data_IF_848902378478
#
_entry.id   IF_848902378478
#
_cell.length_a   1.000
_cell.length_b   1.000
_cell.length_c   1.000
_cell.angle_alpha   90.00
_cell.angle_beta   90.00
_cell.angle_gamma   90.00
#
_symmetry.space_group_name_H-M   'P 1'
#
loop_
_entity.id
_entity.type
_entity.pdbx_description
1 polymer ?
#
# COMPACT_ATOMS: atom_id res chain seq x y z
N UNK A 1 6.67 -31.96 -13.48
CA UNK A 1 7.55 -31.00 -14.02
C UNK A 1 8.50 -31.25 -14.05
N UNK A 2 10.15 -31.15 -15.01
CA UNK A 2 11.08 -31.12 -14.44
C UNK A 2 11.39 -30.15 -13.75
N UNK A 3 12.93 -30.09 -12.76
CA UNK A 3 13.02 -29.04 -11.62
C UNK A 3 14.00 -28.17 -13.06
N UNK A 4 13.40 -26.63 -12.34
CA UNK A 4 14.15 -25.86 -12.93
C UNK A 4 14.97 -25.09 -11.81
N UNK A 5 16.25 -23.92 -13.07
CA UNK A 5 16.68 -23.50 -11.85
C UNK A 5 15.82 -22.07 -12.17
N UNK A 6 15.79 -21.29 -10.58
CA UNK A 6 14.65 -19.99 -10.84
C UNK A 6 15.70 -18.88 -9.90
N UNK A 7 15.66 -17.76 -10.38
CA UNK A 7 16.74 -16.55 -9.77
C UNK A 7 15.11 -15.33 -9.71
N UNK A 8 15.32 -15.07 -8.07
CA UNK A 8 13.88 -14.07 -7.77
C UNK A 8 14.88 -13.04 -7.81
N UNK A 9 14.23 -11.92 -8.12
CA UNK A 9 15.48 -10.24 -7.67
C UNK A 9 14.72 -9.73 -6.84
N UNK A 10 15.01 -9.36 -5.36
CA UNK A 10 14.42 -8.89 -4.37
C UNK A 10 13.84 -9.65 -3.41
N UNK A 11 13.78 -9.56 -2.35
CA UNK A 11 13.24 -10.26 -1.07
C UNK A 11 11.87 -10.01 -0.56
N UNK A 12 11.54 -8.80 -1.18
CA UNK A 12 10.46 -8.23 -1.24
C UNK A 12 8.68 -9.01 -1.01
N UNK A 13 7.39 -9.17 -0.26
CA UNK A 13 6.65 -9.98 -0.14
C UNK A 13 6.41 -10.25 -1.83
N UNK A 14 6.19 -9.84 -2.48
CA UNK A 14 5.97 -10.51 -3.90
C UNK A 14 7.03 -11.21 -4.05
N UNK A 15 8.29 -11.16 -3.94
CA UNK A 15 9.21 -11.73 -4.42
C UNK A 15 9.14 -13.39 -3.73
N UNK A 16 8.85 -13.15 -2.44
CA UNK A 16 9.35 -14.00 -1.18
C UNK A 16 7.73 -15.17 -1.57
N UNK A 17 6.63 -14.43 -2.05
CA UNK A 17 5.51 -15.04 -2.63
C UNK A 17 5.99 -15.47 -3.87
N UNK A 18 6.44 -15.25 -4.55
CA UNK A 18 6.81 -16.04 -6.01
C UNK A 18 7.73 -17.11 -5.79
N UNK A 19 8.87 -16.91 -4.88
CA UNK A 19 9.67 -17.86 -4.74
C UNK A 19 9.11 -18.78 -3.75
N UNK A 20 8.22 -19.57 -2.93
CA UNK A 20 7.21 -19.96 -2.08
C UNK A 20 6.78 -20.86 -3.16
N UNK A 21 5.55 -20.42 -3.91
CA UNK A 21 5.07 -21.29 -4.96
C UNK A 21 5.76 -21.71 -5.84
N UNK A 22 7.12 -21.45 -6.00
CA UNK A 22 8.03 -21.78 -7.68
C UNK A 22 8.95 -23.07 -6.75
N UNK A 23 9.19 -23.01 -5.33
CA UNK A 23 9.73 -24.26 -4.56
C UNK A 23 8.75 -25.27 -4.40
N UNK A 24 7.70 -25.21 -3.73
CA UNK A 24 6.74 -26.03 -4.19
C UNK A 24 6.07 -26.67 -5.08
N UNK A 25 6.02 -26.33 -6.12
CA UNK A 25 6.19 -26.92 -7.53
C UNK A 25 7.50 -27.59 -7.38
N UNK A 26 8.32 -27.52 -6.54
CA UNK A 26 9.30 -28.64 -7.13
C UNK A 26 10.77 -28.10 -8.14
N UNK A 27 10.68 -26.29 -7.94
CA UNK A 27 11.87 -25.82 -8.43
C UNK A 27 12.94 -25.10 -7.91
N UNK A 28 14.26 -25.18 -8.04
CA UNK A 28 15.41 -24.73 -7.25
C UNK A 28 15.01 -23.33 -7.41
N UNK A 29 15.28 -22.61 -6.12
CA UNK A 29 14.69 -21.25 -6.10
C UNK A 29 15.44 -20.41 -5.34
N UNK A 30 16.58 -19.33 -5.82
CA UNK A 30 17.53 -18.78 -5.43
C UNK A 30 17.12 -16.92 -5.62
N UNK A 31 17.39 -16.31 -4.18
CA UNK A 31 16.34 -15.31 -4.37
C UNK A 31 17.27 -14.23 -4.02
N UNK A 32 17.90 -13.49 -4.54
CA UNK A 32 19.18 -11.96 -4.51
C UNK A 32 18.49 -10.85 -4.23
N UNK A 33 18.83 -10.27 -2.91
CA UNK A 33 18.88 -9.05 -2.39
C UNK A 33 19.57 -8.23 -2.00
N UNK A 34 19.61 -6.71 -2.50
CA UNK A 34 20.47 -5.75 -2.78
C UNK A 34 21.02 -5.48 -0.65
N UNK A 35 19.65 -5.51 -0.30
CA UNK A 35 20.14 -5.03 1.31
C UNK A 35 20.75 -5.78 2.40
N UNK A 36 20.53 -5.90 3.50
CA UNK A 36 21.16 -7.20 4.88
C UNK A 36 19.81 -7.76 5.00
N UNK A 37 18.66 -7.52 4.73
CA UNK A 37 17.46 -8.30 5.19
C UNK A 37 16.18 -8.16 4.27
N UNK A 38 15.72 -8.88 4.51
CA UNK A 38 14.42 -9.35 3.56
C UNK A 38 12.88 -8.08 3.79
N UNK A 39 11.91 -7.97 2.94
CA UNK A 39 10.94 -7.49 3.60
C UNK A 39 10.94 -6.27 2.55
N UNK A 40 11.76 -5.92 1.76
CA UNK A 40 11.55 -4.63 1.13
C UNK A 40 10.73 -3.17 1.99
N UNK A 41 10.17 -3.10 1.34
CA UNK A 41 9.58 -1.79 1.77
C UNK A 41 8.90 -2.10 2.96
N UNK A 42 8.05 -3.20 3.46
CA UNK A 42 8.01 -3.74 4.64
C UNK A 42 8.80 -4.07 5.63
N UNK A 43 9.19 -3.04 6.32
CA UNK A 43 10.23 -3.31 7.40
C UNK A 43 10.19 -2.50 8.84
N UNK A 44 10.69 -2.50 9.91
CA UNK A 44 10.77 -1.69 10.78
C UNK A 44 12.17 -1.21 11.61
N UNK A 45 12.13 -0.31 11.88
CA UNK A 45 13.40 0.19 13.11
C UNK A 45 13.16 0.37 14.18
N UNK A 46 13.96 0.62 15.36
CA UNK A 46 13.65 1.09 16.90
C UNK A 46 14.67 2.12 16.92
N UNK A 47 14.17 3.25 16.99
CA UNK A 47 15.47 4.42 17.81
C UNK A 47 14.27 5.20 18.92
N UNK A 48 15.48 5.47 19.65
CA UNK A 48 14.99 6.17 21.12
C UNK A 48 13.90 5.20 21.85
N UNK A 49 13.83 4.07 21.82
CA UNK A 49 12.91 3.37 22.78
C UNK A 49 11.04 3.64 21.63
N UNK A 50 11.27 3.78 20.72
CA UNK A 50 10.10 4.12 19.77
C UNK A 50 10.55 2.67 18.66
N UNK A 51 9.70 2.02 18.48
CA UNK A 51 9.13 1.28 17.45
C UNK A 51 8.73 2.05 15.60
N UNK A 52 8.56 1.42 14.53
CA UNK A 52 8.19 1.93 13.45
C UNK A 52 8.48 1.04 12.47
N UNK A 53 6.97 0.88 12.01
CA UNK A 53 7.11 0.14 10.51
C UNK A 53 7.22 1.27 9.30
N UNK A 54 7.76 0.82 8.72
CA UNK A 54 8.44 2.04 7.48
C UNK A 54 7.57 1.76 6.26
N UNK A 55 6.99 0.81 6.13
CA UNK A 55 6.08 0.99 4.81
C UNK A 55 4.73 1.06 4.39
N UNK A 56 3.76 0.29 3.99
CA UNK A 56 2.42 0.26 4.33
C UNK A 56 1.97 -0.31 5.19
N UNK A 57 1.00 0.47 5.96
CA UNK A 57 0.56 0.20 7.18
C UNK A 57 -1.05 0.06 7.40
N UNK A 58 -1.69 -0.49 6.13
CA UNK A 58 -2.46 -1.28 6.22
C UNK A 58 -2.43 -2.47 5.68
N UNK A 59 -3.00 -3.76 6.82
CA UNK A 59 -3.36 -5.20 6.36
C UNK A 59 -4.82 -5.62 5.96
N UNK A 60 -4.81 -5.91 5.05
CA UNK A 60 -6.13 -6.38 4.39
C UNK A 60 -5.53 -7.06 3.33
N UNK A 61 -6.85 -8.23 3.30
CA UNK A 61 -6.72 -9.86 3.06
C UNK A 61 -5.98 -10.31 3.50
N UNK A 62 -5.97 -10.96 4.62
CA UNK A 62 -4.92 -11.76 5.41
C UNK A 62 -5.05 -13.19 4.58
N UNK A 63 -5.84 -14.00 4.00
CA UNK A 63 -6.17 -14.75 3.43
C UNK A 63 -5.26 -15.17 1.99
N UNK A 64 -4.74 -13.95 1.55
CA UNK A 64 -3.94 -14.27 0.63
C UNK A 64 -2.08 -14.39 0.87
N UNK A 65 -2.29 -14.69 2.67
CA UNK A 65 -1.00 -14.75 3.06
C UNK A 65 -1.10 -16.51 3.57
N UNK A 66 -2.14 -16.29 4.19
CA UNK A 66 -2.61 -17.94 4.36
C UNK A 66 -2.63 -18.86 3.26
N UNK A 67 -2.85 -18.74 2.61
CA UNK A 67 -3.22 -19.65 1.28
C UNK A 67 -1.51 -20.21 0.59
N UNK A 68 -0.65 -19.29 1.04
CA UNK A 68 0.63 -19.85 0.72
C UNK A 68 1.43 -20.46 1.69
N UNK A 69 0.76 -20.09 2.85
CA UNK A 69 0.90 -21.52 4.07
C UNK A 69 0.14 -22.62 3.68
N UNK A 70 -0.76 -22.78 3.44
CA UNK A 70 -1.75 -23.90 3.15
C UNK A 70 -1.37 -24.70 1.95
N UNK A 71 -0.46 -23.75 1.31
CA UNK A 71 0.18 -24.37 -0.16
C UNK A 71 1.12 -25.17 -0.07
N UNK A 72 2.14 -24.84 1.32
CA UNK A 72 3.15 -25.75 1.73
C UNK A 72 2.65 -26.81 2.65
N UNK A 73 1.47 -26.80 3.00
CA UNK A 73 1.18 -27.35 4.21
C UNK A 73 1.09 -27.44 5.48
N UNK A 74 1.41 -26.13 5.43
CA UNK A 74 1.43 -25.19 6.93
C UNK A 74 0.65 -24.13 7.78
N UNK A 75 0.60 -24.16 8.75
CA UNK A 75 -0.74 -23.56 9.21
C UNK A 75 -0.06 -22.02 9.40
N UNK A 76 -0.78 -20.90 9.21
CA UNK A 76 -0.42 -19.97 9.11
C UNK A 76 -0.25 -19.21 10.38
N UNK A 77 -1.14 -19.65 11.34
CA UNK A 77 -1.48 -19.23 12.68
C UNK A 77 -0.26 -19.56 13.70
N UNK A 78 0.35 -20.42 13.32
CA UNK A 78 2.33 -20.73 13.62
C UNK A 78 3.18 -19.94 13.33
N UNK A 79 3.03 -18.91 12.67
CA UNK A 79 4.19 -17.99 12.25
C UNK A 79 3.72 -16.50 11.91
N UNK A 80 2.36 -15.95 12.22
CA UNK A 80 1.77 -15.47 12.17
C UNK A 80 0.21 -14.84 12.88
N UNK A 81 0.10 -14.15 13.44
CA UNK A 81 -1.08 -13.41 14.42
C UNK A 81 -1.08 -12.14 14.05
N UNK A 82 -2.96 -12.08 13.50
CA UNK A 82 -3.52 -10.90 13.62
C UNK A 82 -4.64 -10.44 14.08
N UNK A 83 -5.19 -9.45 14.48
CA UNK A 83 -6.38 -9.64 14.84
C UNK A 83 -7.32 -8.56 14.01
N UNK A 84 -8.15 -8.76 13.78
CA UNK A 84 -8.89 -7.57 12.63
C UNK A 84 -9.49 -6.04 14.18
N UNK A 85 -9.56 -5.10 13.37
CA UNK A 85 -9.44 -3.60 14.21
C UNK A 85 -11.04 -3.54 14.41
N UNK A 86 -11.35 -2.83 15.48
CA UNK A 86 -12.81 -2.36 15.48
C UNK A 86 -12.98 -1.33 14.50
N UNK A 87 -12.01 -0.49 14.89
CA UNK A 87 -12.27 0.94 14.04
C UNK A 87 -10.89 0.73 13.05
N UNK A 88 -11.59 0.96 12.23
CA UNK A 88 -10.99 0.86 10.37
C UNK A 88 -9.89 2.23 10.25
N UNK A 89 -10.54 2.97 10.80
CA UNK A 89 -10.05 4.72 10.23
C UNK A 89 -10.59 6.01 10.84
N UNK A 90 -9.83 6.89 11.63
CA UNK A 90 -10.89 8.15 11.93
C UNK A 90 -10.58 9.37 10.86
N UNK A 91 -11.91 9.99 10.44
CA UNK A 91 -11.56 10.68 9.52
C UNK A 91 -12.03 12.35 10.41
N UNK A 92 -10.97 13.21 9.77
CA UNK A 92 -10.97 14.53 10.32
C UNK A 92 -11.30 15.29 9.29
N UNK A 93 -12.17 16.70 9.49
CA UNK A 93 -12.29 17.36 8.06
C UNK A 93 -12.40 18.78 9.20
N UNK A 94 -12.40 19.82 8.47
CA UNK A 94 -12.41 21.23 8.79
C UNK A 94 -13.88 21.28 9.75
N UNK A 95 -13.18 22.61 11.00
CA UNK A 95 -14.53 22.77 11.78
C UNK A 95 -14.81 21.71 12.80
N UNK A 96 -13.74 20.91 13.23
CA UNK A 96 -14.23 19.53 13.75
C UNK A 96 -14.87 18.64 13.92
N UNK A 97 -15.48 18.54 12.69
CA UNK A 97 -15.90 17.86 11.73
C UNK A 97 -15.23 16.42 11.81
N UNK A 98 -15.85 15.23 12.28
CA UNK A 98 -14.98 13.84 12.42
C UNK A 98 -16.06 12.83 12.15
N UNK A 99 -15.08 11.49 11.49
CA UNK A 99 -16.00 10.27 10.99
C UNK A 99 -15.01 9.29 11.41
N UNK A 100 -16.40 8.41 12.37
CA UNK A 100 -15.26 7.00 12.82
C UNK A 100 -15.92 5.76 12.20
N UNK A 101 -14.90 5.15 11.13
CA UNK A 101 -15.27 4.44 10.29
C UNK A 101 -15.12 2.81 11.44
N UNK A 102 -16.52 2.58 11.92
CA UNK A 102 -15.97 1.00 12.68
C UNK A 102 -16.13 -0.31 11.91
N UNK A 103 -15.60 -1.14 11.93
CA UNK A 103 -15.43 -2.44 11.15
C UNK A 103 -16.62 -3.33 11.41
N UNK A 104 -17.72 -2.78 12.29
CA UNK A 104 -18.84 -3.92 12.07
C UNK A 104 -20.08 -2.62 11.70
N UNK A 105 -21.09 -3.32 11.26
CA UNK A 105 -22.31 -2.51 10.87
C UNK A 105 -22.88 -1.87 11.77
N UNK A 106 -23.07 -2.19 13.13
CA UNK A 106 -23.63 -1.67 13.91
C UNK A 106 -23.02 -0.51 14.36
N UNK A 107 -21.74 -0.28 14.80
CA UNK A 107 -20.98 1.03 14.23
C UNK A 107 -21.36 1.61 13.40
N UNK A 108 -20.73 1.24 12.36
CA UNK A 108 -20.67 2.19 11.01
C UNK A 108 -22.09 2.96 10.37
N UNK A 109 -22.88 2.32 10.64
CA UNK A 109 -23.82 3.01 10.26
C UNK A 109 -24.70 3.75 10.88
N UNK A 110 -24.73 4.15 12.46
CA UNK A 110 -25.30 4.89 12.85
C UNK A 110 -24.86 6.31 13.13
N UNK A 111 -23.00 6.24 13.38
CA UNK A 111 -21.93 6.92 13.24
C UNK A 111 -22.60 7.44 11.83
N UNK A 112 -21.88 7.08 10.82
CA UNK A 112 -22.59 7.60 8.94
C UNK A 112 -23.86 8.32 9.34
N UNK A 113 -25.26 7.63 10.03
CA UNK A 113 -25.99 8.44 9.70
C UNK A 113 -26.28 9.67 10.38
N UNK A 114 -25.64 9.93 11.60
CA UNK A 114 -24.76 11.03 12.40
C UNK A 114 -23.97 12.11 12.00
N UNK A 115 -23.08 11.69 11.17
CA UNK A 115 -22.16 12.28 10.36
C UNK A 115 -22.84 12.87 8.88
N UNK A 116 -23.67 11.80 7.94
CA UNK A 116 -23.93 12.33 7.29
C UNK A 116 -25.72 11.56 6.71
N UNK A 117 -26.73 11.76 7.18
CA UNK A 117 -28.01 11.12 7.57
C UNK A 117 -28.49 11.09 5.37
N UNK A 118 -27.98 11.57 4.60
CA UNK A 118 -28.40 11.94 3.43
C UNK A 118 -27.35 10.74 2.35
N UNK A 119 -26.54 10.10 3.07
CA UNK A 119 -25.59 9.50 2.11
C UNK A 119 -25.33 7.93 3.28
N UNK A 120 -26.48 8.00 3.92
CA UNK A 120 -26.66 6.19 5.02
C UNK A 120 -27.19 5.13 4.02
N UNK A 121 -28.01 5.54 3.42
CA UNK A 121 -28.43 4.83 2.27
C UNK A 121 -27.73 5.06 0.99
N UNK A 122 -26.68 5.76 0.86
CA UNK A 122 -26.38 5.70 -0.25
C UNK A 122 -24.82 5.04 -0.72
N UNK A 123 -24.12 4.91 0.76
CA UNK A 123 -22.95 4.65 1.16
C UNK A 123 -23.55 3.14 1.42
N UNK A 124 -24.58 2.91 1.64
CA UNK A 124 -24.82 0.75 2.13
C UNK A 124 -25.23 0.29 0.41
N UNK A 125 -25.78 1.11 -0.35
CA UNK A 125 -25.53 0.54 -2.10
C UNK A 125 -24.25 0.73 -1.52
N UNK A 126 -23.46 1.64 -2.18
CA UNK A 126 -22.18 1.49 -3.38
C UNK A 126 -21.34 0.40 -2.09
N UNK A 127 -21.25 0.27 -0.76
CA UNK A 127 -20.56 -0.70 -0.31
C UNK A 127 -20.85 -2.35 -0.88
N UNK A 128 -22.45 -2.51 -1.07
CA UNK A 128 -22.90 -3.70 -1.30
C UNK A 128 -22.39 -3.79 -2.95
N UNK A 129 -22.33 -2.44 -3.45
CA UNK A 129 -22.11 -2.77 -5.30
C UNK A 129 -20.36 -2.62 -5.42
N UNK A 130 -20.24 -2.53 -4.92
CA UNK A 130 -18.66 -2.61 -4.56
C UNK A 130 -18.21 -3.97 -4.45
N UNK A 131 -18.77 -4.71 -3.06
CA UNK A 131 -18.53 -6.00 -3.32
C UNK A 131 -18.80 -6.80 -4.09
N UNK A 132 -20.18 -7.13 -4.73
CA UNK A 132 -20.45 -7.36 -6.01
C UNK A 132 -19.30 -7.42 -7.25
N UNK A 133 -18.78 -5.92 -6.97
CA UNK A 133 -18.05 -6.09 -8.41
C UNK A 133 -16.57 -6.56 -7.78
N UNK A 134 -16.32 -6.33 -6.82
CA UNK A 134 -14.78 -7.17 -6.01
C UNK A 134 -15.08 -8.79 -6.67
N UNK A 135 -16.72 -9.32 -6.03
CA UNK A 135 -16.47 -10.61 -6.01
C UNK A 135 -16.32 -11.00 -7.81
N UNK A 136 -16.91 -10.61 -8.53
CA UNK A 136 -17.36 -10.63 -10.23
C UNK A 136 -15.90 -10.32 -10.45
N UNK A 137 -15.25 -9.43 -10.14
CA UNK A 137 -14.25 -8.92 -10.81
C UNK A 137 -12.92 -8.83 -10.92
N UNK A 138 -12.97 -8.58 -9.35
CA UNK A 138 -11.54 -8.51 -8.33
C UNK A 138 -10.60 -10.22 -8.96
N UNK A 139 -11.21 -11.43 -8.70
CA UNK A 139 -10.62 -12.83 -9.17
C UNK A 139 -9.75 -12.19 -10.73
N UNK A 140 -10.30 -11.67 -12.12
CA UNK A 140 -9.47 -11.36 -12.65
C UNK A 140 -8.58 -9.60 -12.83
N UNK A 141 -9.27 -9.17 -12.27
CA UNK A 141 -8.40 -7.85 -12.10
C UNK A 141 -6.95 -7.84 -11.19
N UNK A 142 -7.02 -8.54 -10.19
CA UNK A 142 -6.29 -8.86 -8.56
C UNK A 142 -5.04 -10.15 -9.08
N UNK A 143 -6.33 -11.50 -9.67
CA UNK A 143 -5.32 -12.50 -9.67
C UNK A 143 -5.02 -12.96 -11.12
N UNK A 144 -5.36 -11.97 -12.54
CA UNK A 144 -5.07 -12.54 -13.76
C UNK A 144 -3.93 -11.25 -13.77
N UNK A 145 -3.17 -11.69 -15.30
CA UNK A 145 -2.15 -10.60 -15.89
C UNK A 145 -3.29 -10.24 -16.73
N UNK A 146 -3.94 -8.63 -17.14
CA UNK A 146 -4.67 -8.16 -18.02
C UNK A 146 -3.79 -7.75 -19.25
N UNK A 147 -2.37 -8.27 -18.99
CA UNK A 147 -1.47 -8.30 -20.70
C UNK A 147 -1.84 -9.49 -20.95
N UNK A 148 -1.96 -10.40 -20.66
CA UNK A 148 -2.28 -11.56 -21.50
C UNK A 148 -4.12 -11.26 -22.11
N UNK A 149 -3.94 -11.63 -23.48
CA UNK A 149 -4.79 -11.84 -24.54
C UNK A 149 -5.83 -13.15 -23.85
N UNK A 150 -4.87 -14.19 -23.67
CA UNK A 150 -5.76 -15.49 -23.01
C UNK A 150 -6.92 -14.53 -21.75
N UNK A 151 -6.34 -13.68 -20.89
CA UNK A 151 -7.22 -13.26 -19.67
C UNK A 151 -8.87 -12.46 -20.07
N UNK A 152 -8.55 -11.76 -21.54
CA UNK A 152 -9.72 -11.26 -21.96
C UNK A 152 -10.31 -12.26 -22.92
N UNK A 153 -9.88 -13.43 -23.51
CA UNK A 153 -10.51 -14.43 -24.00
C UNK A 153 -11.73 -15.35 -23.30
N UNK A 154 -11.76 -15.37 -22.17
CA UNK A 154 -12.56 -15.97 -21.05
C UNK A 154 -14.30 -15.55 -21.23
N UNK A 155 -15.16 -16.71 -20.96
CA UNK A 155 -16.49 -16.77 -20.84
C UNK A 155 -16.69 -15.51 -19.67
N UNK A 156 -16.18 -16.03 -18.41
CA UNK A 156 -16.43 -15.39 -17.31
C UNK A 156 -16.30 -13.59 -17.69
N UNK A 157 -15.54 -13.40 -18.79
CA UNK A 157 -15.26 -11.57 -19.20
C UNK A 157 -17.24 -10.94 -19.54
N UNK A 158 -17.56 -11.93 -20.62
CA UNK A 158 -18.59 -11.32 -20.68
C UNK A 158 -19.82 -11.12 -19.61
N UNK A 159 -19.73 -11.79 -18.39
CA UNK A 159 -20.66 -11.76 -17.01
C UNK A 159 -19.69 -10.45 -16.28
N UNK A 160 -18.82 -10.41 -16.27
CA UNK A 160 -18.13 -8.91 -15.66
C UNK A 160 -18.66 -7.96 -16.50
N UNK A 161 -18.43 -8.06 -17.93
CA UNK A 161 -18.99 -6.40 -18.90
C UNK A 161 -20.16 -6.42 -18.40
N UNK A 162 -21.07 -7.36 -18.68
CA UNK A 162 -22.71 -7.10 -17.75
C UNK A 162 -23.03 -6.84 -16.80
N UNK A 163 -22.36 -6.55 -15.41
CA UNK A 163 -22.35 -6.40 -14.27
C UNK A 163 -21.71 -5.44 -14.22
N UNK A 164 -19.87 -5.07 -15.10
CA UNK A 164 -19.64 -4.06 -14.91
C UNK A 164 -20.50 -3.02 -15.78
N UNK A 165 -21.19 -2.03 -15.65
CA UNK A 165 -21.62 -0.79 -16.42
C UNK A 165 -20.41 0.03 -16.92
N UNK A 166 -20.70 -0.16 -18.17
CA UNK A 166 -19.37 0.95 -19.19
C UNK A 166 -19.15 1.91 -18.36
N UNK A 167 -19.86 2.48 -17.62
CA UNK A 167 -19.73 3.90 -16.55
C UNK A 167 -18.69 3.83 -15.62
N UNK A 168 -18.47 2.08 -15.27
CA UNK A 168 -17.18 2.42 -14.73
C UNK A 168 -15.37 1.97 -15.05
N UNK A 169 -15.75 1.77 -16.23
CA UNK A 169 -14.47 2.51 -17.04
C UNK A 169 -14.37 3.29 -17.79
N UNK A 170 -15.30 4.16 -18.16
CA UNK A 170 -15.34 5.53 -18.75
C UNK A 170 -15.66 6.69 -17.71
N UNK A 171 -16.08 6.43 -16.59
CA UNK A 171 -15.74 7.70 -15.76
C UNK A 171 -14.80 7.50 -14.72
N UNK A 172 -14.21 8.57 -14.31
CA UNK A 172 -13.39 8.73 -13.28
C UNK A 172 -13.96 8.40 -11.80
N UNK A 173 -12.97 7.73 -11.01
CA UNK A 173 -13.48 7.69 -9.71
C UNK A 173 -14.56 8.88 -9.07
N UNK A 174 -13.57 9.74 -9.13
CA UNK A 174 -14.34 11.58 -8.11
C UNK A 174 -15.55 11.34 -8.99
N UNK A 175 -15.43 11.19 -10.50
CA UNK A 175 -17.11 11.65 -11.21
C UNK A 175 -18.08 10.42 -10.79
N UNK A 176 -17.51 9.29 -10.27
CA UNK A 176 -18.90 8.13 -9.69
C UNK A 176 -19.28 8.49 -8.78
N UNK A 177 -18.02 8.76 -7.78
CA UNK A 177 -18.48 9.12 -6.53
C UNK A 177 -19.54 10.03 -6.54
N UNK A 178 -18.89 10.91 -6.88
CA UNK A 178 -20.07 12.22 -6.28
C UNK A 178 -21.69 11.88 -7.21
N UNK A 179 -21.68 11.31 -8.12
CA UNK A 179 -22.94 10.47 -8.73
C UNK A 179 -23.72 9.85 -7.72
N UNK A 180 -23.26 9.48 -6.84
CA UNK A 180 -23.50 8.15 -5.81
C UNK A 180 -23.70 8.87 -4.78
N UNK A 181 -23.10 9.69 -4.10
CA UNK A 181 -22.60 10.55 -2.92
C UNK A 181 -23.09 11.67 -2.97
N UNK A 182 -23.43 12.57 -1.81
CA UNK A 182 -24.40 13.53 -1.74
C UNK A 182 -23.24 14.50 -1.06
N UNK A 183 -22.93 14.36 0.16
CA UNK A 183 -21.54 14.71 1.06
C UNK A 183 -20.57 15.05 0.42
N UNK A 184 -19.63 16.47 0.32
CA UNK A 184 -18.32 16.49 0.08
C UNK A 184 -17.27 15.45 0.67
N UNK A 185 -17.52 15.66 1.81
CA UNK A 185 -16.81 14.53 3.06
C UNK A 185 -16.86 13.37 3.06
N UNK A 186 -17.92 12.40 2.37
CA UNK A 186 -17.91 11.52 1.94
C UNK A 186 -17.31 11.07 0.86
N UNK A 187 -17.54 11.67 0.11
CA UNK A 187 -16.82 11.84 -1.64
C UNK A 187 -15.85 11.87 -1.63
N UNK A 188 -15.26 12.97 -0.53
CA UNK A 188 -13.98 12.82 -0.20
C UNK A 188 -12.98 11.45 0.64
N UNK A 189 -13.91 10.72 1.39
CA UNK A 189 -13.43 9.73 1.87
C UNK A 189 -13.44 8.21 0.80
N UNK A 190 -14.84 8.46 -0.31
CA UNK A 190 -14.44 7.04 -0.93
C UNK A 190 -13.41 7.78 -2.24
N UNK A 191 -12.86 9.22 -2.36
CA UNK A 191 -12.51 9.83 -3.74
C UNK A 191 -10.99 9.09 -2.95
N UNK A 192 -10.57 8.96 -1.46
CA UNK A 192 -9.29 8.55 -1.16
C UNK A 192 -8.59 7.18 -1.87
N UNK A 193 -9.49 6.42 -1.92
CA UNK A 193 -9.27 5.09 -2.60
C UNK A 193 -8.81 4.88 -3.98
N UNK A 194 -8.65 5.93 -4.78
CA UNK A 194 -7.39 6.04 -5.69
C UNK A 194 -5.93 5.97 -5.20
N UNK A 195 -5.55 6.75 -3.57
CA UNK A 195 -4.21 6.43 -3.51
C UNK A 195 -3.38 5.12 -3.13
N UNK A 196 -4.60 3.73 -3.30
CA UNK A 196 -4.18 2.79 -2.73
C UNK A 196 -3.09 2.58 -4.21
N UNK A 197 -2.57 2.55 -5.03
CA UNK A 197 -2.15 2.41 -6.36
C UNK A 197 -1.49 4.11 -6.72
N UNK A 198 -1.66 5.06 -5.53
CA UNK A 198 -0.27 6.19 -6.03
C UNK A 198 -1.59 7.08 -7.37
N UNK A 199 -2.87 7.24 -7.33
CA UNK A 199 -3.24 7.42 -8.47
C UNK A 199 -4.19 8.61 -8.17
N UNK A 200 -4.56 9.81 -9.17
CA UNK A 200 -5.02 10.40 -8.57
C UNK A 200 -6.62 10.34 -9.11
N UNK A 201 -7.56 10.85 -7.96
CA UNK A 201 -9.16 10.35 -7.68
C UNK A 201 -10.29 10.90 -9.05
N UNK A 202 -9.51 11.96 -9.37
CA UNK A 202 -10.38 13.02 -10.96
C UNK A 202 -9.69 12.60 -12.43
N UNK A 203 -8.56 11.70 -12.05
CA UNK A 203 -8.14 11.02 -13.52
C UNK A 203 -8.44 9.18 -13.63
N UNK A 204 -8.35 8.68 -12.17
CA UNK A 204 -8.44 7.54 -12.03
C UNK A 204 -9.72 6.86 -12.34
N UNK A 205 -9.75 5.00 -13.15
CA UNK A 205 -11.11 4.89 -13.50
C UNK A 205 -11.99 4.22 -12.36
N UNK A 206 -13.46 4.50 -12.68
CA UNK A 206 -14.48 4.79 -11.95
C UNK A 206 -14.08 2.90 -11.10
N UNK A 207 -13.79 1.97 -11.86
CA UNK A 207 -13.46 0.54 -11.23
C UNK A 207 -12.72 0.58 -9.92
N UNK A 208 -11.91 2.17 -9.49
CA UNK A 208 -11.59 1.59 -8.18
C UNK A 208 -12.37 1.69 -7.11
N UNK A 209 -13.69 2.33 -7.29
CA UNK A 209 -14.71 1.71 -6.89
C UNK A 209 -15.41 0.62 -5.94
N UNK A 210 -14.16 -0.72 -6.24
CA UNK A 210 -14.36 -1.72 -5.53
C UNK A 210 -13.67 -2.05 -4.23
N UNK A 211 -12.33 -0.45 -3.98
CA UNK A 211 -11.45 -1.05 -3.20
C UNK A 211 -12.04 -0.56 -2.09
N UNK A 212 -13.47 0.19 -1.50
CA UNK A 212 -13.81 0.32 -0.34
C UNK A 212 -14.06 -1.17 0.35
N UNK A 213 -14.55 -1.86 -0.83
CA UNK A 213 -14.82 -3.04 -0.08
C UNK A 213 -13.55 -3.92 0.63
N UNK A 214 -12.54 -3.57 0.76
CA UNK A 214 -11.14 -4.22 0.80
C UNK A 214 -11.20 -4.15 2.77
N UNK A 215 -11.45 -2.51 2.75
CA UNK A 215 -11.70 -1.93 3.91
C UNK A 215 -12.73 -2.06 5.13
N UNK A 216 -14.13 -1.88 4.42
CA UNK A 216 -15.50 -1.71 5.10
C UNK A 216 -16.14 -3.07 4.94
N UNK A 217 -16.09 -4.21 4.14
CA UNK A 217 -16.90 -5.16 4.00
C UNK A 217 -15.52 -6.33 4.93
N UNK A 218 -14.27 -6.64 4.29
CA UNK A 218 -13.41 -7.91 4.32
C UNK A 218 -13.07 -7.29 5.79
N UNK A 219 -12.24 -6.06 6.10
CA UNK A 219 -12.19 -5.69 7.11
C UNK A 219 -10.40 -5.11 6.94
N UNK A 220 -9.63 -4.30 8.04
CA UNK A 220 -8.64 -4.18 8.02
C UNK A 220 -7.84 -4.84 9.35
N UNK A 221 -7.01 -5.48 9.46
CA UNK A 221 -6.28 -6.46 10.49
C UNK A 221 -4.95 -5.45 10.80
N UNK A 222 -4.46 -6.17 12.22
CA UNK A 222 -2.79 -5.96 13.06
C UNK A 222 -2.43 -7.09 12.99
N UNK A 223 -1.36 -7.37 12.43
CA UNK A 223 -0.58 -8.17 13.18
C UNK A 223 0.14 -7.86 13.98
N UNK A 224 0.18 -8.64 14.74
CA UNK A 224 0.98 -8.67 16.40
C UNK A 224 2.33 -8.63 16.42
N UNK A 225 2.82 -7.32 16.98
CA UNK A 225 4.30 -6.95 16.51
C UNK A 225 4.73 -6.19 15.65
N UNK A 226 3.54 -5.59 14.79
CA UNK A 226 3.93 -4.46 13.53
C UNK A 226 3.74 -5.67 12.03
N UNK A 227 3.82 -5.06 11.09
CA UNK A 227 3.69 -5.12 10.05
C UNK A 227 5.03 -6.16 9.56
N UNK A 228 5.96 -6.11 10.12
CA UNK A 228 7.32 -6.70 9.53
C UNK A 228 7.25 -8.30 9.83
N UNK A 229 6.20 -8.44 10.64
CA UNK A 229 5.75 -10.37 11.31
C UNK A 229 5.20 -10.59 9.89
N UNK A 230 4.44 -9.81 9.28
CA UNK A 230 4.31 -10.65 7.46
C UNK A 230 5.25 -11.37 6.81
N UNK A 231 6.30 -9.98 6.78
CA UNK A 231 7.77 -10.61 6.28
C UNK A 231 8.04 -11.25 7.11
N UNK A 232 8.72 -11.64 8.08
CA UNK A 232 9.13 -12.60 8.82
C UNK A 232 8.59 -14.04 8.80
N UNK A 233 7.07 -13.88 8.65
CA UNK A 233 6.22 -15.60 8.59
C UNK A 233 6.41 -16.21 6.89
N UNK A 234 6.87 -14.68 6.04
CA UNK A 234 7.22 -15.43 4.61
C UNK A 234 8.45 -15.54 4.44
N UNK A 235 9.16 -15.55 5.00
CA UNK A 235 10.79 -15.66 5.15
C UNK A 235 10.90 -16.95 5.82
N UNK A 236 10.42 -16.83 6.78
CA UNK A 236 10.32 -18.70 7.62
C UNK A 236 9.83 -19.78 6.76
N UNK A 237 8.36 -19.17 6.52
CA UNK A 237 8.03 -20.37 5.08
C UNK A 237 8.83 -20.73 3.74
N UNK A 238 9.18 -19.52 3.26
CA UNK A 238 10.71 -19.99 1.86
C UNK A 238 11.53 -20.29 2.77
N UNK A 239 12.17 -20.41 3.34
CA UNK A 239 13.21 -20.80 3.99
C UNK A 239 12.78 -22.40 4.37
N UNK A 240 12.10 -22.27 5.05
CA UNK A 240 11.36 -24.14 5.30
C UNK A 240 11.12 -24.78 4.01
N UNK A 241 10.43 -24.18 2.65
CA UNK A 241 10.00 -24.58 1.40
C UNK A 241 11.49 -24.82 0.22
N UNK A 242 12.66 -24.83 1.21
CA UNK A 242 14.07 -24.85 0.32
C UNK A 242 14.40 -23.68 -0.62
N UNK A 243 13.59 -22.22 -0.24
CA UNK A 243 14.38 -21.38 -1.00
C UNK A 243 15.49 -20.67 -0.38
N UNK A 244 16.73 -20.44 -1.50
CA UNK A 244 18.30 -19.90 -0.90
C UNK A 244 18.09 -18.56 -1.06
N UNK A 245 18.75 -17.60 -0.22
CA UNK A 245 18.68 -15.91 -0.10
C UNK A 245 20.24 -15.89 0.13
N UNK A 246 20.25 -15.10 -0.87
CA UNK A 246 21.57 -14.02 -0.67
C UNK A 246 21.28 -12.81 -0.75
N UNK A 247 21.67 -12.36 0.53
CA UNK A 247 21.57 -10.70 1.11
C UNK A 247 23.05 -9.81 0.57
N UNK A 248 23.33 -8.59 0.65
CA UNK A 248 24.03 -7.79 -0.06
C UNK A 248 24.61 -8.13 -1.30
N UNK A 249 23.56 -8.72 -1.66
CA UNK A 249 23.71 -9.22 -2.94
C UNK A 249 22.89 -8.72 -4.23
N UNK A 250 23.40 -7.10 -4.56
CA UNK A 250 22.66 -6.39 -5.55
C UNK A 250 22.76 -7.15 -6.97
N UNK A 251 21.31 -7.40 -7.93
CA UNK A 251 21.61 -7.97 -9.06
C UNK A 251 21.96 -6.08 -10.25
N UNK A 252 23.20 -6.40 -10.62
CA UNK A 252 24.05 -5.85 -12.09
C UNK A 252 23.16 -5.75 -13.36
N UNK A 253 22.57 -6.84 -13.42
CA UNK A 253 22.44 -7.03 -14.67
C UNK A 253 21.69 -8.48 -15.12
N UNK A 254 20.51 -8.18 -15.91
CA UNK A 254 19.48 -9.16 -16.27
C UNK A 254 20.36 -9.88 -17.44
N UNK A 255 21.44 -10.88 -17.31
CA UNK A 255 21.75 -12.07 -18.90
C UNK A 255 20.59 -12.50 -19.56
N UNK A 256 20.75 -11.84 -20.95
CA UNK A 256 19.97 -12.38 -22.28
C UNK A 256 20.45 -11.96 -23.49
N UNK A 257 19.84 -13.26 -24.29
CA UNK A 257 20.57 -12.97 -25.47
C UNK A 257 19.36 -13.68 -26.72
N UNK A 258 18.90 -13.29 -27.56
CA UNK A 258 18.06 -13.68 -28.76
C UNK A 258 16.76 -13.39 -28.34
N UNK A 259 16.25 -12.41 -26.98
CA UNK A 259 14.79 -12.17 -26.82
C UNK A 259 14.69 -13.48 -25.52
N UNK A 260 15.68 -14.43 -24.88
CA UNK A 260 15.91 -15.07 -24.26
C UNK A 260 16.48 -14.81 -22.92
N UNK A 261 16.07 -14.93 -21.51
CA UNK A 261 16.49 -14.41 -20.51
C UNK A 261 17.19 -15.83 -19.91
N UNK A 262 19.19 -15.82 -19.95
CA UNK A 262 19.90 -16.68 -19.37
C UNK A 262 19.93 -16.42 -18.15
N UNK A 263 19.58 -15.59 -17.05
CA UNK A 263 20.54 -15.41 -15.63
C UNK A 263 20.67 -14.35 -15.45
N UNK A 264 21.57 -13.92 -14.48
CA UNK A 264 21.95 -12.37 -13.81
C UNK A 264 23.36 -12.24 -13.90
N UNK A 265 23.90 -11.29 -13.84
CA UNK A 265 25.51 -10.67 -12.43
C UNK A 265 24.85 -10.12 -11.56
N UNK A 266 25.56 -10.82 -10.13
CA UNK A 266 25.59 -10.52 -9.23
C UNK A 266 27.41 -9.97 -8.97
N UNK A 267 27.56 -9.55 -7.99
CA UNK A 267 28.92 -8.93 -7.67
C UNK A 267 30.13 -9.48 -8.56
N UNK A 268 29.59 -9.01 -10.02
CA UNK A 268 30.36 -9.36 -11.59
C UNK A 268 30.94 -10.53 -11.51
N UNK A 269 29.86 -11.86 -11.14
CA UNK A 269 30.00 -13.32 -11.05
C UNK A 269 28.37 -13.41 -12.46
N UNK A 270 28.78 -14.35 -13.29
CA UNK A 270 27.26 -14.61 -14.21
C UNK A 270 26.57 -15.82 -12.86
N UNK A 271 25.16 -15.58 -13.04
CA UNK A 271 24.25 -16.78 -12.26
C UNK A 271 23.36 -17.71 -13.59
N UNK A 272 23.54 -17.80 -14.10
CA UNK A 272 22.66 -18.90 -15.17
C UNK A 272 21.45 -19.75 -14.36
N UNK A 273 19.90 -19.29 -15.16
CA UNK A 273 18.91 -19.93 -14.57
C UNK A 273 17.91 -19.73 -16.02
N UNK A 274 17.16 -21.12 -16.02
CA UNK A 274 16.04 -20.93 -16.51
C UNK A 274 15.11 -19.94 -16.81
N UNK A 275 14.61 -19.12 -15.91
CA UNK A 275 13.94 -17.94 -15.81
C UNK A 275 14.51 -17.21 -14.80
N UNK A 276 14.26 -16.22 -14.59
CA UNK A 276 14.55 -14.49 -14.03
C UNK A 276 12.99 -14.12 -13.56
N UNK A 277 12.50 -14.13 -12.25
CA UNK A 277 11.51 -13.09 -11.76
C UNK A 277 12.20 -11.78 -11.51
N UNK A 278 11.82 -10.58 -11.62
CA UNK A 278 11.94 -9.35 -11.05
C UNK A 278 10.83 -9.15 -9.83
N UNK A 279 11.37 -8.70 -9.37
CA UNK A 279 10.59 -7.72 -7.39
C UNK A 279 11.01 -6.34 -7.42
N UNK A 280 11.89 -6.56 -8.20
CA UNK A 280 12.77 -4.67 -8.11
C UNK A 280 10.97 -3.85 -9.15
N UNK A 281 11.71 -3.01 -8.62
CA UNK A 281 10.60 -1.57 -9.52
C UNK A 281 10.81 -1.99 -10.75
N UNK A 282 9.63 -1.71 -11.78
CA UNK A 282 9.24 -1.87 -12.84
C UNK A 282 10.17 -0.86 -14.25
N UNK A 283 10.77 0.50 -13.37
CA UNK A 283 11.61 1.36 -13.55
C UNK A 283 13.19 0.93 -13.78
N UNK A 284 13.20 0.41 -12.34
CA UNK A 284 14.62 0.02 -12.36
C UNK A 284 15.17 -1.37 -12.90
N UNK A 285 13.36 -2.23 -12.94
CA UNK A 285 14.16 -3.47 -13.88
C UNK A 285 14.62 -3.44 -15.51
N UNK A 286 13.34 -2.42 -16.33
CA UNK A 286 13.63 -1.83 -17.33
C UNK A 286 14.93 -0.96 -17.97
N UNK A 287 15.33 0.02 -17.23
CA UNK A 287 16.41 1.02 -17.12
C UNK A 287 17.60 0.54 -17.04
N UNK A 288 17.71 0.21 -15.77
CA UNK A 288 19.16 -0.32 -14.97
C UNK A 288 19.45 -2.26 -15.01
N UNK A 289 18.49 -3.07 -14.90
CA UNK A 289 18.66 -4.34 -15.38
C UNK A 289 18.77 -4.67 -16.61
N UNK A 290 17.60 -4.18 -17.75
CA UNK A 290 17.16 -5.26 -18.88
C UNK A 290 18.57 -4.24 -19.96
N UNK A 291 18.35 -3.12 -19.32
CA UNK A 291 18.97 -2.11 -20.40
C UNK A 291 18.51 -1.77 -22.03
N UNK A 292 17.19 -2.28 -21.97
CA UNK A 292 16.82 -2.69 -23.38
C UNK A 292 15.98 -1.37 -23.85
N UNK A 293 16.28 -0.86 -24.73
CA UNK A 293 16.09 0.92 -25.22
C UNK A 293 14.45 0.71 -25.79
N UNK A 294 14.32 -0.53 -26.53
CA UNK A 294 12.46 0.12 -27.23
C UNK A 294 11.80 -0.18 -26.62
N UNK A 295 11.71 -1.34 -25.58
CA UNK A 295 10.83 -2.23 -25.27
C UNK A 295 10.84 -1.35 -23.62
N UNK A 296 11.73 -1.06 -23.17
CA UNK A 296 11.68 0.01 -21.86
C UNK A 296 11.37 1.29 -22.11
N UNK A 297 11.42 2.08 -23.43
CA UNK A 297 10.37 3.61 -23.71
C UNK A 297 8.85 2.98 -23.66
N UNK A 298 8.24 2.33 -23.86
CA UNK A 298 7.20 1.53 -24.24
C UNK A 298 6.47 1.63 -22.65
N UNK A 299 7.00 0.92 -21.99
CA UNK A 299 6.84 0.33 -20.61
C UNK A 299 7.13 1.51 -19.58
N UNK A 300 7.99 2.19 -19.58
CA UNK A 300 7.67 3.50 -19.05
C UNK A 300 7.46 4.79 -19.14
N UNK A 301 6.84 5.25 -20.30
CA UNK A 301 5.82 5.99 -20.76
C UNK A 301 4.79 6.13 -19.91
N UNK A 302 3.93 5.62 -19.36
CA UNK A 302 2.98 5.59 -18.68
C UNK A 302 3.55 6.81 -17.64
N UNK A 303 2.74 7.22 -17.10
CA UNK A 303 2.84 8.56 -15.75
C UNK A 303 3.03 7.66 -14.53
N UNK A 304 3.96 7.87 -13.71
CA UNK A 304 4.47 7.54 -12.55
C UNK A 304 3.05 8.18 -11.10
N UNK A 305 3.44 6.87 -10.64
CA UNK A 305 2.22 6.86 -9.35
C UNK A 305 3.06 8.25 -8.39
N UNK A 306 1.91 8.83 -7.70
CA UNK A 306 2.63 9.66 -6.48
C UNK A 306 3.52 8.91 -5.47
N UNK A 307 4.29 9.23 -5.08
CA UNK A 307 5.46 9.16 -4.08
C UNK A 307 4.95 9.40 -2.73
N UNK A 308 5.41 9.80 -1.73
CA UNK A 308 4.87 9.98 0.07
C UNK A 308 6.43 10.59 0.63
N UNK A 309 6.19 11.48 1.15
CA UNK A 309 7.04 11.69 2.26
C UNK A 309 6.20 11.41 3.50
N UNK A 310 7.25 11.04 4.36
CA UNK A 310 7.02 10.26 5.88
C UNK A 310 7.99 10.69 7.09
N UNK A 311 7.59 11.42 7.76
CA UNK A 311 8.12 11.50 9.57
C UNK A 311 7.34 10.70 10.84
N UNK A 312 8.84 10.09 10.90
CA UNK A 312 8.20 9.35 11.80
C UNK A 312 8.41 9.85 13.48
N UNK A 313 7.66 9.96 14.03
CA UNK A 313 7.61 10.83 15.43
C UNK A 313 7.67 10.37 16.51
N UNK A 314 8.11 10.31 17.45
CA UNK A 314 8.22 9.25 19.06
C UNK A 314 7.28 10.82 19.36
N UNK A 315 6.41 10.68 20.57
CA UNK A 315 5.15 11.37 20.89
C UNK A 315 5.42 11.58 22.57
N UNK A 316 6.29 12.44 22.95
CA UNK A 316 6.46 12.59 24.36
C UNK A 316 4.82 12.20 25.09
N UNK A 317 3.41 11.91 24.82
CA UNK A 317 2.58 11.50 25.40
C UNK A 317 1.57 11.00 24.84
N UNK A 318 0.52 10.54 24.99
CA UNK A 318 -0.80 9.85 24.55
C UNK A 318 -2.01 10.81 24.42
N UNK A 319 -2.51 10.65 22.73
CA UNK A 319 -3.82 11.14 21.85
C UNK A 319 -4.53 10.48 21.73
N UNK A 320 -5.94 10.21 23.42
CA UNK A 320 -7.20 9.85 23.27
C UNK A 320 -7.80 10.08 21.62
N UNK A 321 -7.88 11.05 21.17
CA UNK A 321 -8.62 11.23 20.48
C UNK A 321 -8.23 10.20 19.00
N UNK A 322 -7.32 10.14 18.93
CA UNK A 322 -6.69 9.62 17.75
C UNK A 322 -7.10 8.04 17.80
N UNK A 323 -6.77 6.94 16.39
CA UNK A 323 -6.59 5.48 16.60
C UNK A 323 -5.58 5.16 16.12
N UNK A 324 -5.79 3.91 15.74
CA UNK A 324 -4.30 3.39 15.17
C UNK A 324 -4.22 3.91 14.00
N UNK A 325 -5.33 4.30 12.90
CA UNK A 325 -5.83 4.87 11.58
C UNK A 325 -6.33 6.01 11.53
N UNK A 326 -5.59 7.06 11.25
CA UNK A 326 -6.51 8.58 11.19
C UNK A 326 -5.64 9.66 9.98
N UNK A 327 -6.83 9.78 9.18
CA UNK A 327 -6.77 10.83 8.62
C UNK A 327 -7.09 12.41 8.73
N UNK A 328 -6.68 12.90 8.23
CA UNK A 328 -6.88 14.72 8.26
C UNK A 328 -7.18 15.28 6.87
N UNK A 329 -8.14 15.25 6.56
CA UNK A 329 -8.08 15.73 5.12
C UNK A 329 -7.89 16.81 4.69
N UNK A 330 -7.23 17.81 3.76
CA UNK A 330 -7.19 18.79 2.94
C UNK A 330 -8.80 19.41 2.97
N UNK A 331 -8.74 20.41 2.88
CA UNK A 331 -10.11 21.38 2.50
C UNK A 331 -10.29 21.22 1.03
N UNK A 332 -9.47 21.58 -0.03
CA UNK A 332 -9.66 21.28 -1.25
C UNK A 332 -9.06 20.28 -1.57
N UNK A 333 -9.50 18.99 -2.06
CA UNK A 333 -9.18 17.79 -2.75
C UNK A 333 -8.42 17.72 -3.61
N UNK A 334 -9.23 18.63 -4.57
CA UNK A 334 -8.95 18.76 -6.00
C UNK A 334 -7.19 19.29 -6.11
N UNK A 335 -7.36 20.32 -5.54
CA UNK A 335 -6.04 20.92 -5.49
C UNK A 335 -4.93 20.46 -5.34
N UNK A 336 -5.28 19.40 -3.98
CA UNK A 336 -3.95 18.80 -3.64
C UNK A 336 -3.40 17.86 -4.80
N UNK A 337 -4.24 17.05 -5.63
CA UNK A 337 -3.49 16.45 -6.64
C UNK A 337 -3.68 17.27 -7.81
N UNK A 338 -4.10 18.53 -7.90
CA UNK A 338 -3.58 19.09 -8.89
C UNK A 338 -2.17 19.56 -8.59
N UNK A 339 -1.49 20.14 -7.16
CA UNK A 339 -0.34 20.23 -6.93
C UNK A 339 0.26 19.33 -6.95
N UNK A 340 -0.18 17.95 -6.82
CA UNK A 340 0.84 16.67 -6.81
C UNK A 340 1.09 16.19 -8.32
N UNK A 341 0.30 16.22 -9.21
CA UNK A 341 0.35 15.78 -10.48
C UNK A 341 0.43 16.02 -11.69
N UNK A 342 -0.02 17.42 -11.45
CA UNK A 342 0.43 18.79 -12.80
C UNK A 342 1.51 19.88 -11.96
N UNK A 343 1.53 20.16 -10.99
CA UNK A 343 2.96 21.05 -10.45
C UNK A 343 3.98 20.49 -9.79
N UNK A 344 4.04 19.27 -9.63
CA UNK A 344 5.13 18.29 -9.28
C UNK A 344 5.38 18.76 -7.98
N UNK A 345 4.69 19.30 -7.25
CA UNK A 345 4.97 20.01 -5.68
C UNK A 345 3.95 19.67 -4.54
N UNK A 346 3.75 19.87 -3.29
CA UNK A 346 3.05 19.42 -1.98
C UNK A 346 2.44 20.81 -2.09
N UNK A 347 0.78 20.19 -1.68
CA UNK A 347 0.01 21.30 -1.27
C UNK A 347 0.17 21.99 0.01
N UNK A 348 -0.03 23.24 0.47
CA UNK A 348 0.27 23.97 1.35
C UNK A 348 -0.93 23.59 2.66
N UNK A 349 -1.82 22.61 2.45
CA UNK A 349 -2.78 22.03 3.01
C UNK A 349 -2.87 20.94 2.68
N UNK A 350 -1.85 19.67 2.78
CA UNK A 350 -2.23 18.48 2.14
C UNK A 350 -3.18 17.60 3.36
N UNK A 351 -3.61 16.31 2.56
CA UNK A 351 -4.11 15.15 3.83
C UNK A 351 -2.92 14.12 3.87
N UNK A 352 -3.16 14.53 5.61
CA UNK A 352 -2.27 13.87 6.37
C UNK A 352 -3.02 12.62 7.29
N UNK A 353 -1.91 11.39 6.69
CA UNK A 353 -2.17 10.12 7.55
C UNK A 353 -1.24 9.83 8.71
N UNK A 354 -1.87 9.25 9.66
CA UNK A 354 -0.70 9.17 10.95
C UNK A 354 -1.65 7.82 10.93
N UNK A 355 -0.98 6.63 11.10
CA UNK A 355 -0.47 5.28 11.78
C UNK A 355 -0.21 5.39 13.49
N UNK A 356 -0.74 4.95 14.51
CA UNK A 356 -0.30 4.80 15.93
C UNK A 356 -0.03 3.48 16.36
N UNK A 357 1.24 2.47 16.21
CA UNK A 357 0.84 1.07 16.38
C UNK A 357 1.04 1.15 17.67
N UNK A 358 1.32 1.72 18.91
CA UNK A 358 1.14 1.81 19.94
C UNK A 358 0.08 2.01 20.94
N UNK A 359 -1.10 2.55 19.67
CA UNK A 359 -2.67 1.82 20.16
C UNK A 359 -2.95 0.67 20.82
N UNK A 360 -1.99 -0.58 19.86
CA UNK A 360 -2.38 -1.99 19.59
C UNK A 360 -1.10 -2.75 20.40
N UNK A 361 -0.05 -2.30 20.10
CA UNK A 361 1.14 -2.97 21.02
C UNK A 361 1.90 -1.92 21.94
N UNK A 362 1.61 -2.11 23.07
CA UNK A 362 2.13 -1.06 24.36
C UNK A 362 3.81 -0.94 24.02
N UNK A 363 4.38 -2.00 23.33
CA UNK A 363 5.75 -2.25 23.42
C UNK A 363 6.17 -1.08 22.28
N UNK A 364 5.67 -0.55 21.52
CA UNK A 364 5.99 0.10 20.39
C UNK A 364 6.61 1.09 20.88
N UNK A 365 6.15 1.90 21.97
CA UNK A 365 6.50 3.04 22.96
C UNK A 365 6.94 3.10 24.29
N UNK A 366 8.00 4.15 24.37
CA UNK A 366 7.84 3.43 26.13
C UNK A 366 6.76 4.57 26.82
N UNK A 367 6.43 3.70 28.24
CA UNK A 367 4.82 4.02 28.56
C UNK A 367 4.19 5.44 28.57
N UNK A 368 3.50 5.40 28.39
CA UNK A 368 2.46 6.76 28.05
C UNK A 368 3.16 7.83 27.29
N UNK A 369 3.37 7.11 25.95
CA UNK A 369 4.08 7.65 24.55
C UNK A 369 3.37 6.73 23.46
N UNK A 370 3.89 7.39 22.42
CA UNK A 370 3.26 7.07 21.35
C UNK A 370 4.17 7.32 20.22
N UNK A 371 4.11 6.06 18.90
CA UNK A 371 4.85 6.76 18.23
C UNK A 371 4.29 7.07 16.58
N UNK A 372 4.40 7.39 15.94
CA UNK A 372 3.44 8.19 14.84
C UNK A 372 3.87 8.15 14.08
N UNK A 373 3.94 7.10 12.44
CA UNK A 373 4.04 7.42 11.10
C UNK A 373 3.03 8.53 10.88
N UNK A 374 3.62 9.32 9.94
CA UNK A 374 2.89 10.96 9.62
C UNK A 374 3.35 10.94 8.37
N UNK A 375 2.42 10.34 7.41
CA UNK A 375 2.46 10.49 6.17
C UNK A 375 1.28 11.13 5.04
N UNK A 376 1.96 12.07 4.09
CA UNK A 376 1.89 13.00 3.02
C UNK A 376 1.72 12.38 1.65
N UNK A 377 1.08 12.50 0.84
CA UNK A 377 1.30 12.16 -0.76
C UNK A 377 2.43 13.33 -1.42
N UNK A 378 3.06 12.49 -1.85
CA UNK A 378 4.65 13.20 -2.52
C UNK A 378 4.48 13.71 -3.75
N UNK A 379 4.80 14.14 -5.01
CA UNK A 379 5.31 14.00 -6.24
C UNK A 379 6.57 12.98 -6.70
N UNK A 380 6.25 12.10 -7.79
CA UNK A 380 6.93 11.62 -8.35
C UNK A 380 8.52 12.50 -8.28
N UNK A 381 10.06 12.01 -7.80
CA UNK A 381 11.00 12.62 -7.98
C UNK A 381 11.22 13.00 -9.66
N UNK A 382 11.59 14.37 -9.03
CA UNK A 382 11.58 15.16 -10.99
C UNK A 382 13.65 16.30 -10.73
N UNK A 383 13.82 15.84 -9.58
CA UNK A 383 14.44 16.97 -9.44
C UNK A 383 14.24 18.25 -8.70
N UNK A 384 12.81 17.83 -7.79
CA UNK A 384 12.67 19.15 -7.08
C UNK A 384 13.71 19.15 -5.36
N UNK A 385 13.43 20.54 -4.82
CA UNK A 385 14.20 20.87 -3.46
C UNK A 385 13.42 20.16 -2.43
N UNK A 386 14.02 19.09 -2.30
CA UNK A 386 13.28 17.83 -1.28
C UNK A 386 13.73 18.10 0.25
N UNK A 387 14.66 19.29 0.33
CA UNK A 387 15.20 19.99 1.83
C UNK A 387 13.79 21.26 2.19
N UNK A 388 13.77 21.86 1.42
CA UNK A 388 12.81 22.87 1.07
C UNK A 388 11.53 22.35 1.76
N UNK A 389 11.41 21.46 0.64
CA UNK A 389 9.88 20.73 0.55
C UNK A 389 9.37 20.21 1.50
N UNK A 390 10.68 19.29 2.45
CA UNK A 390 10.01 18.16 3.75
C UNK A 390 10.32 19.60 4.99
N UNK A 391 10.70 20.88 4.62
CA UNK A 391 10.80 22.04 5.84
C UNK A 391 9.43 22.60 5.75
N UNK A 392 8.87 22.59 4.99
CA UNK A 392 7.94 23.52 4.56
C UNK A 392 6.73 22.73 5.14
N UNK A 393 6.23 21.56 4.24
CA UNK A 393 5.50 20.40 4.39
C UNK A 393 5.46 19.60 6.21
N UNK A 394 6.75 19.81 6.96
CA UNK A 394 6.83 19.60 8.73
C UNK A 394 6.36 20.59 9.45
N UNK A 395 6.12 21.91 8.68
CA UNK A 395 5.95 22.75 9.54
C UNK A 395 3.84 23.39 9.26
N UNK A 396 3.63 22.86 8.10
CA UNK A 396 2.14 22.97 7.73
C UNK A 396 1.09 21.66 8.20
N UNK A 397 1.92 20.42 8.39
CA UNK A 397 1.69 19.02 9.46
C UNK A 397 0.54 19.16 10.87
N UNK A 398 2.49 20.13 11.40
CA UNK A 398 2.28 19.97 12.58
C UNK A 398 1.09 21.56 12.52
N UNK A 399 1.06 22.63 12.01
CA UNK A 399 -0.05 23.74 12.20
C UNK A 399 -1.22 23.00 11.59
N UNK A 400 -1.63 21.98 11.04
CA UNK A 400 -2.82 21.18 10.86
C UNK A 400 -3.42 20.47 11.91
N UNK A 401 -2.30 19.65 12.65
CA UNK A 401 -2.41 18.88 13.55
C UNK A 401 -2.86 19.89 15.17
N UNK A 402 -2.63 20.64 15.26
CA UNK A 402 -2.41 21.62 16.22
C UNK A 402 -3.58 21.87 16.09
N UNK A 403 -3.96 22.67 15.01
CA UNK A 403 -5.65 23.17 14.67
C UNK A 403 -6.68 21.97 15.31
N UNK A 404 -6.43 20.91 14.81
CA UNK A 404 -7.31 19.71 14.94
C UNK A 404 -7.47 19.42 16.29
N UNK A 405 -6.59 19.02 16.95
CA UNK A 405 -5.94 18.69 18.66
C UNK A 405 -6.11 19.37 19.87
N UNK A 406 -6.22 20.64 18.84
CA UNK A 406 -6.38 22.19 20.09
C UNK A 406 -4.84 22.28 21.14
N UNK A 407 -4.40 21.96 20.63
CA UNK A 407 -2.61 21.98 21.13
C UNK A 407 -1.42 22.00 20.52
N UNK A 408 -0.25 22.80 20.50
CA UNK A 408 0.85 22.43 19.89
C UNK A 408 1.59 21.18 20.29
N UNK A 409 1.79 20.11 19.65
CA UNK A 409 2.39 19.35 19.04
C UNK A 409 3.86 18.75 19.10
N UNK A 410 4.10 20.60 18.34
CA UNK A 410 6.05 20.42 18.28
C UNK A 410 6.71 20.49 19.24
N UNK A 411 6.62 20.88 20.71
CA UNK A 411 7.53 20.81 21.76
C UNK A 411 7.26 19.19 22.33
N UNK A 412 6.40 18.26 21.77
CA UNK A 412 6.09 16.85 22.39
C UNK A 412 6.48 15.80 21.15
N UNK A 413 7.34 16.04 19.88
CA UNK A 413 8.18 15.55 19.36
C UNK A 413 9.45 15.10 20.08
N UNK A 414 9.52 13.99 20.33
CA UNK A 414 10.68 13.67 21.09
C UNK A 414 11.59 13.16 20.08
N UNK A 415 11.45 12.37 19.34
CA UNK A 415 12.20 11.92 18.33
C UNK A 415 11.84 12.06 16.95
N UNK A 416 12.35 12.26 15.82
CA UNK A 416 12.36 12.46 14.07
C UNK A 416 13.12 11.22 13.39
N UNK A 417 12.61 10.94 12.70
CA UNK A 417 13.25 10.23 11.53
C UNK A 417 12.72 10.92 10.26
N UNK A 418 12.73 11.02 8.83
CA UNK A 418 12.06 11.16 7.92
C UNK A 418 12.56 10.72 6.70
N UNK A 419 11.81 10.29 6.08
CA UNK A 419 11.90 9.36 4.27
C UNK A 419 11.34 10.19 3.50
N UNK A 420 11.94 10.70 2.53
CA UNK A 420 11.41 11.36 1.31
C UNK A 420 11.69 10.97 0.02
N UNK A 421 11.10 11.37 -1.11
CA UNK A 421 11.35 10.82 -2.55
C UNK A 421 12.34 10.38 -2.61
N UNK A 422 13.54 10.98 -2.32
CA UNK A 422 14.90 10.57 -3.08
C UNK A 422 15.73 9.20 -2.86
#
# INVERSE_FOLDING_TARGET
MQPKKIIVIGSGIAGMAAAIRLAINGHEVTVYEKNESYGGKIASFVKDGFFFDTGPSLFTEPGNIEELFQLAGESCSAYLQYEKLPITCKYFFENNKQFTAYSNAEGFYPELQQFSGEDAIPVKQYLKNAAQLYNNAGGIFLNKSLHKRSTWLNKNIFSVIKITRVSYIFKTLSRYNRQKLKSPEVQQIFNRYATYNGSNPYKAPGMLSLIPHLEFNAGVYYPAGGMQKITDALFALAKKTGVHFHFNSPVQRIIHAEGKVEGVVVNNQNYFAHTVISNADIYITYKQLLRNDVKSQKVLKPERSSSALVFYWGMGKQFPQLDVHNILFAKDYFNEFNQLFRLKNISNDPTVYINITAKKDCTHAPAGKENWFVMINAPSNTGQNWEQITNTSRKNIIQKINAMLGEDIAPLIETETICDPI
#
